data_IF_678104895486
#
_entry.id   IF_678104895486
#
_cell.length_a   1.000
_cell.length_b   1.000
_cell.length_c   1.000
_cell.angle_alpha   90.00
_cell.angle_beta   90.00
_cell.angle_gamma   90.00
#
_symmetry.space_group_name_H-M   'P 1'
#
loop_
_entity.id
_entity.type
_entity.pdbx_description
1 polymer ?
#
# COMPACT_ATOMS: atom_id res chain seq x y z
N UNK A 1 -18.97 -19.75 4.07
CA UNK A 1 -19.39 -19.49 5.53
C UNK A 1 -20.26 -19.00 5.83
N UNK A 2 -21.21 -19.56 7.41
CA UNK A 2 -22.45 -18.71 7.08
C UNK A 2 -22.36 -18.05 8.71
N UNK A 3 -22.71 -17.04 8.24
CA UNK A 3 -23.05 -15.89 9.41
C UNK A 3 -23.66 -16.33 10.35
N UNK A 4 -23.98 -15.95 11.45
CA UNK A 4 -24.39 -16.09 13.11
C UNK A 4 -25.53 -15.65 12.83
N UNK A 5 -25.83 -14.25 12.28
CA UNK A 5 -26.74 -13.90 12.22
C UNK A 5 -27.34 -13.48 11.15
N UNK A 6 -28.54 -12.99 10.43
CA UNK A 6 -29.05 -12.86 9.32
C UNK A 6 -29.01 -11.64 8.52
N UNK A 7 -28.75 -11.46 7.37
CA UNK A 7 -27.78 -10.47 6.68
C UNK A 7 -29.15 -9.46 6.27
N UNK A 8 -29.05 -8.27 6.48
CA UNK A 8 -30.18 -7.47 6.31
C UNK A 8 -29.26 -5.82 5.70
N UNK A 9 -29.81 -5.99 4.12
CA UNK A 9 -30.03 -5.46 3.21
C UNK A 9 -29.57 -3.69 3.85
N UNK A 10 -28.59 -3.29 3.46
CA UNK A 10 -28.58 -1.98 3.89
C UNK A 10 -28.46 -0.92 5.30
N UNK A 11 -28.45 -2.00 6.47
CA UNK A 11 -28.33 -2.04 7.84
C UNK A 11 -26.85 -2.64 8.12
N UNK A 12 -26.64 -1.87 8.90
CA UNK A 12 -25.06 -1.92 10.08
C UNK A 12 -25.45 -3.21 11.14
N UNK A 13 -24.47 -4.05 11.06
CA UNK A 13 -25.09 -5.24 11.61
C UNK A 13 -23.39 -5.51 12.69
N UNK A 14 -23.23 -4.80 13.65
CA UNK A 14 -22.30 -5.12 14.49
C UNK A 14 -21.93 -6.46 15.19
N UNK A 15 -22.95 -7.36 15.27
CA UNK A 15 -23.09 -8.58 15.70
C UNK A 15 -22.44 -9.51 14.68
N UNK A 16 -22.40 -9.15 13.17
CA UNK A 16 -21.61 -10.13 12.50
C UNK A 16 -19.89 -9.80 12.47
N UNK A 17 -19.69 -8.67 13.25
CA UNK A 17 -18.10 -8.46 13.04
C UNK A 17 -17.14 -9.87 12.95
N UNK A 18 -17.80 -10.65 13.76
CA UNK A 18 -16.77 -11.50 14.33
C UNK A 18 -16.55 -11.94 13.12
N UNK A 19 -17.66 -13.13 12.60
CA UNK A 19 -17.93 -13.75 11.18
C UNK A 19 -16.74 -12.88 9.88
N UNK A 20 -17.25 -11.66 9.73
CA UNK A 20 -16.60 -11.07 8.73
C UNK A 20 -14.69 -10.80 9.30
N UNK A 21 -14.52 -10.92 10.27
CA UNK A 21 -12.87 -11.32 10.40
C UNK A 21 -12.72 -12.47 10.36
N UNK A 22 -13.54 -13.71 11.14
CA UNK A 22 -13.07 -14.74 10.40
C UNK A 22 -12.73 -15.66 9.02
N UNK A 23 -13.64 -14.95 8.29
CA UNK A 23 -14.15 -15.38 6.96
C UNK A 23 -12.36 -14.82 6.50
N UNK A 24 -11.96 -13.34 6.39
CA UNK A 24 -10.59 -12.81 5.90
C UNK A 24 -9.99 -13.62 6.61
N UNK A 25 -9.35 -14.17 7.71
CA UNK A 25 -8.48 -15.04 8.61
C UNK A 25 -8.66 -16.12 7.40
N UNK A 26 -9.65 -16.85 7.33
CA UNK A 26 -9.67 -18.05 6.52
C UNK A 26 -9.29 -17.96 5.24
N UNK A 27 -9.53 -17.03 4.38
CA UNK A 27 -9.17 -16.77 3.07
C UNK A 27 -7.73 -16.32 2.81
N UNK A 28 -7.11 -15.54 4.04
CA UNK A 28 -5.30 -15.64 4.04
C UNK A 28 -4.66 -16.74 4.18
N UNK A 29 -5.68 -17.60 5.20
CA UNK A 29 -4.78 -18.83 5.48
C UNK A 29 -5.04 -19.60 4.22
N UNK A 30 -5.76 -19.97 3.56
CA UNK A 30 -6.21 -20.48 1.57
C UNK A 30 -4.83 -19.76 0.93
N UNK A 31 -4.71 -18.39 0.95
CA UNK A 31 -3.57 -18.14 0.02
C UNK A 31 -2.43 -18.70 0.59
N UNK A 32 -1.97 -18.29 1.51
CA UNK A 32 -0.59 -19.28 2.49
C UNK A 32 -0.92 -20.51 2.57
N UNK A 33 -1.60 -21.50 1.95
CA UNK A 33 -1.59 -22.61 1.98
C UNK A 33 -1.57 -23.08 0.77
N UNK A 34 -1.24 -22.44 -0.52
CA UNK A 34 -1.18 -22.43 -1.82
C UNK A 34 -2.58 -23.17 -2.67
N UNK A 35 -3.71 -23.11 -1.56
CA UNK A 35 -5.19 -23.32 -1.84
C UNK A 35 -6.13 -22.72 -2.76
N UNK A 36 -5.52 -21.03 -2.92
CA UNK A 36 -5.75 -19.75 -3.86
C UNK A 36 -4.75 -19.08 -4.00
N UNK A 37 -5.16 -18.44 -5.33
CA UNK A 37 -4.00 -17.85 -6.22
C UNK A 37 -3.66 -16.21 -5.18
N UNK A 38 -4.65 -15.64 -4.64
CA UNK A 38 -5.18 -14.09 -4.29
C UNK A 38 -6.08 -14.17 -3.51
N UNK A 39 -6.23 -12.97 -2.88
CA UNK A 39 -7.49 -12.79 -2.20
C UNK A 39 -7.93 -11.57 -2.69
N UNK A 40 -9.87 -11.39 -3.62
CA UNK A 40 -10.08 -10.69 -3.57
C UNK A 40 -11.43 -10.11 -2.46
N UNK A 41 -11.36 -8.96 -2.41
CA UNK A 41 -12.81 -8.60 -0.71
C UNK A 41 -13.60 -7.86 -1.56
N UNK A 42 -14.92 -8.16 -1.29
CA UNK A 42 -15.81 -6.10 -1.13
C UNK A 42 -15.01 -5.23 0.01
N UNK A 43 -15.23 -4.12 0.00
CA UNK A 43 -15.21 -3.15 1.38
C UNK A 43 -15.33 -4.01 2.46
N UNK A 44 -14.85 -3.61 3.38
CA UNK A 44 -15.55 -3.42 4.90
C UNK A 44 -15.78 -2.32 5.53
N UNK A 45 -17.19 -1.91 6.32
CA UNK A 45 -17.28 -1.07 7.38
C UNK A 45 -16.54 -1.23 8.94
N UNK A 46 -15.37 -0.31 8.44
CA UNK A 46 -14.91 -0.03 10.13
C UNK A 46 -15.90 0.38 11.49
N UNK A 47 -16.55 0.80 11.17
CA UNK A 47 -17.66 1.47 12.22
C UNK A 47 -18.09 -0.29 12.46
N UNK A 48 -18.60 -1.11 11.94
CA UNK A 48 -19.08 -2.12 12.33
C UNK A 48 -18.12 -3.07 12.89
N UNK A 49 -16.77 -3.45 12.26
CA UNK A 49 -16.18 -4.29 13.31
C UNK A 49 -15.41 -3.61 14.36
N UNK A 50 -15.29 -2.03 14.69
CA UNK A 50 -14.96 -1.35 16.08
C UNK A 50 -15.97 -1.86 16.56
N UNK A 51 -17.50 -1.18 16.56
CA UNK A 51 -18.71 -1.82 17.47
C UNK A 51 -18.78 -2.98 17.76
N UNK A 52 -18.49 -4.20 17.26
CA UNK A 52 -18.64 -5.23 17.10
C UNK A 52 -17.40 -6.13 18.03
N UNK A 53 -16.65 -5.77 17.62
CA UNK A 53 -15.04 -5.71 17.85
C UNK A 53 -14.53 -5.09 18.62
N UNK A 54 -13.08 -5.67 19.10
CA UNK A 54 -11.99 -4.65 19.35
C UNK A 54 -11.16 -4.41 18.18
N UNK A 55 -11.42 -3.74 16.69
CA UNK A 55 -10.62 -4.18 15.92
C UNK A 55 -9.46 -3.16 15.99
N UNK A 56 -8.32 -3.27 16.31
CA UNK A 56 -7.06 -2.30 16.13
C UNK A 56 -6.68 -1.70 14.76
N UNK A 57 -7.16 -2.08 13.58
CA UNK A 57 -6.34 -1.95 12.26
C UNK A 57 -7.45 -0.91 11.71
N UNK A 58 -6.17 0.46 10.93
CA UNK A 58 -7.00 1.54 10.67
C UNK A 58 -8.02 1.05 9.05
N UNK A 59 -7.21 -0.27 8.30
CA UNK A 59 -8.12 -0.68 7.21
C UNK A 59 -8.11 -2.08 6.68
N UNK A 60 -8.59 -2.98 5.89
CA UNK A 60 -7.75 -3.90 5.15
C UNK A 60 -6.62 -3.93 4.80
N UNK A 61 -5.47 -3.23 4.71
CA UNK A 61 -4.19 -3.81 4.61
C UNK A 61 -3.21 -3.51 5.67
N UNK A 62 -3.75 -2.91 6.68
CA UNK A 62 -2.94 -3.23 7.67
C UNK A 62 -3.55 -4.92 8.72
N UNK A 63 -4.94 -4.68 8.51
CA UNK A 63 -5.14 -6.60 8.56
C UNK A 63 -4.49 -7.40 8.19
N UNK A 64 -4.69 -7.12 6.87
CA UNK A 64 -3.88 -8.20 5.50
C UNK A 64 -2.13 -8.52 6.17
N UNK A 65 -1.93 -7.41 6.13
CA UNK A 65 -0.52 -7.34 5.96
C UNK A 65 -0.33 -7.87 8.35
N UNK A 66 -0.69 -7.81 9.01
CA UNK A 66 -1.09 -7.95 10.38
C UNK A 66 -1.20 -9.71 10.10
N UNK A 67 -1.80 -10.75 9.33
CA UNK A 67 -2.01 -12.10 9.31
C UNK A 67 -0.89 -12.59 8.17
N UNK A 68 -0.51 -11.24 7.65
CA UNK A 68 0.87 -12.38 7.04
C UNK A 68 2.29 -12.02 7.33
N UNK A 69 2.26 -11.32 8.65
CA UNK A 69 3.21 -10.95 8.99
C UNK A 69 4.43 -10.40 8.42
N UNK A 70 3.74 -9.55 7.59
CA UNK A 70 4.32 -8.36 6.82
C UNK A 70 4.63 -6.67 7.80
N UNK A 71 5.83 -6.13 7.80
CA UNK A 71 5.52 -5.39 8.46
C UNK A 71 5.53 -3.85 7.47
N UNK A 72 6.15 -3.90 5.95
CA UNK A 72 6.03 -2.69 5.25
C UNK A 72 5.08 -3.07 4.32
N UNK A 73 3.54 -3.36 4.13
CA UNK A 73 2.62 -3.18 3.33
C UNK A 73 2.94 -1.88 1.96
N UNK A 74 2.37 -2.62 0.78
CA UNK A 74 2.60 -1.50 -0.03
C UNK A 74 1.23 -1.91 -1.24
N UNK A 75 0.63 -0.54 -1.08
CA UNK A 75 -0.34 -0.45 -1.89
C UNK A 75 -0.37 0.17 -3.37
N UNK A 76 -0.73 -0.40 -4.48
CA UNK A 76 -0.90 -0.26 -5.20
C UNK A 76 -1.89 0.04 -6.29
N UNK A 77 -1.96 1.10 -6.97
CA UNK A 77 -3.37 1.60 -7.69
C UNK A 77 -2.84 1.21 -9.12
N UNK A 78 -3.63 -0.10 -9.56
CA UNK A 78 -2.83 -0.76 -11.19
C UNK A 78 -4.71 -0.59 -12.19
N UNK A 79 -3.90 -0.33 -13.48
CA UNK A 79 -4.62 -0.17 -14.43
C UNK A 79 -3.93 -1.30 -15.68
N UNK A 80 -4.28 -1.15 -16.96
CA UNK A 80 -4.00 -1.73 -17.69
C UNK A 80 -2.80 -1.10 -18.27
N UNK A 81 -2.87 0.78 -18.22
CA UNK A 81 -2.02 1.53 -18.48
C UNK A 81 -1.22 2.31 -17.52
N UNK A 82 -1.29 2.22 -16.23
CA UNK A 82 -0.51 3.07 -15.54
C UNK A 82 -1.04 2.33 -14.30
N UNK A 83 -0.02 2.04 -13.71
CA UNK A 83 0.91 1.46 -11.89
C UNK A 83 1.38 2.79 -11.21
N UNK A 84 0.45 3.12 -10.24
CA UNK A 84 0.88 4.05 -9.11
C UNK A 84 1.05 3.49 -7.98
N UNK A 85 2.37 3.70 -6.61
CA UNK A 85 2.31 3.39 -5.74
C UNK A 85 2.28 4.68 -4.46
N UNK A 86 1.41 5.07 -4.13
CA UNK A 86 1.94 5.59 -3.38
C UNK A 86 2.91 5.85 -2.43
N UNK A 87 3.67 6.48 -1.92
CA UNK A 87 5.10 6.68 -0.76
C UNK A 87 4.41 6.74 0.76
N UNK A 88 3.16 7.42 0.68
CA UNK A 88 2.15 7.38 2.00
C UNK A 88 0.67 7.14 1.96
N UNK A 89 0.66 6.55 2.90
CA UNK A 89 -0.97 6.42 2.73
C UNK A 89 -2.00 6.75 4.32
N UNK A 90 -3.32 6.91 3.85
CA UNK A 90 -4.14 6.59 5.56
C UNK A 90 -3.03 8.20 6.52
N UNK A 91 -2.23 9.59 5.96
CA UNK A 91 -1.71 10.47 6.48
C UNK A 91 -2.28 11.36 6.05
N UNK A 92 -2.81 12.44 7.20
CA UNK A 92 -2.64 13.73 7.35
C UNK A 92 -1.82 14.40 5.98
N UNK A 93 -2.07 15.49 5.17
CA UNK A 93 -1.02 16.15 3.65
C UNK A 93 -0.48 16.39 4.47
N UNK A 94 -0.38 17.45 5.64
CA UNK A 94 0.72 18.01 6.74
C UNK A 94 1.72 17.21 6.88
N UNK A 95 1.62 15.80 7.19
CA UNK A 95 2.58 14.87 7.96
C UNK A 95 3.49 14.46 6.97
N UNK A 96 2.84 14.75 5.19
CA UNK A 96 3.35 13.93 4.60
C UNK A 96 5.30 14.07 4.45
N UNK A 97 5.78 14.73 4.48
CA UNK A 97 7.35 15.46 4.35
C UNK A 97 7.43 14.68 5.46
N UNK A 98 6.86 14.83 6.62
CA UNK A 98 7.69 14.49 8.20
C UNK A 98 7.80 12.38 8.17
N UNK A 99 7.13 12.19 7.21
CA UNK A 99 6.79 10.51 7.42
C UNK A 99 7.79 9.84 6.46
N UNK A 100 8.58 10.60 5.04
CA UNK A 100 9.13 10.62 4.40
C UNK A 100 10.59 10.44 4.82
N UNK A 101 10.83 8.71 4.72
CA UNK A 101 12.08 8.46 4.49
C UNK A 101 12.84 7.98 4.05
N UNK A 102 14.26 7.99 3.42
CA UNK A 102 15.21 7.14 3.14
C UNK A 102 15.10 5.53 3.19
N UNK A 103 14.84 5.60 4.33
CA UNK A 103 14.85 3.80 4.25
C UNK A 103 13.40 3.55 4.08
N UNK A 104 12.33 4.13 4.29
CA UNK A 104 10.68 3.82 3.73
C UNK A 104 10.49 3.92 2.23
N UNK A 105 11.47 5.09 1.82
CA UNK A 105 11.42 4.46 -0.06
C UNK A 105 12.07 4.20 -0.58
N UNK A 106 13.16 3.07 -0.12
CA UNK A 106 13.68 2.16 -0.65
C UNK A 106 13.09 1.29 -0.50
N UNK A 107 12.50 0.59 0.99
CA UNK A 107 11.98 -0.59 0.93
C UNK A 107 10.61 -0.47 0.32
N UNK A 108 9.50 0.67 -0.05
CA UNK A 108 8.61 0.51 -0.98
C UNK A 108 8.90 0.14 -2.29
N UNK A 109 10.22 0.95 -3.04
CA UNK A 109 10.65 0.92 -4.50
C UNK A 109 11.16 -0.84 -4.59
N UNK A 110 11.72 -1.32 -3.75
CA UNK A 110 12.34 -2.67 -3.50
C UNK A 110 11.41 -3.37 -4.14
N UNK A 111 10.60 -3.56 -2.87
CA UNK A 111 8.92 -4.07 -3.25
C UNK A 111 8.43 -4.13 -4.48
N UNK A 112 8.06 -2.60 -4.54
CA UNK A 112 7.46 -2.61 -6.19
C UNK A 112 7.87 -3.27 -7.32
N UNK A 113 9.36 -3.20 -7.30
CA UNK A 113 9.98 -3.88 -8.37
C UNK A 113 10.14 -4.99 -8.49
N UNK A 114 9.95 -5.87 -7.44
CA UNK A 114 10.04 -7.35 -7.18
C UNK A 114 8.70 -7.77 -7.55
N UNK A 115 7.65 -6.92 -7.24
CA UNK A 115 5.73 -7.37 -7.57
C UNK A 115 5.60 -6.92 -9.07
N UNK A 116 6.93 -6.20 -9.38
CA UNK A 116 6.60 -5.96 -11.00
C UNK A 116 6.92 -6.71 -12.08
N UNK A 117 8.62 -7.69 -11.34
CA UNK A 117 9.12 -8.68 -11.81
C UNK A 117 7.72 -10.07 -11.63
N UNK A 118 7.17 -10.59 -10.51
CA UNK A 118 6.92 -11.38 -9.92
C UNK A 118 5.18 -11.88 -10.18
N UNK A 119 5.03 -10.52 -10.32
CA UNK A 119 3.14 -10.76 -10.47
C UNK A 119 2.74 -10.10 -11.65
N UNK A 120 3.87 -9.17 -12.36
CA UNK A 120 3.08 -8.60 -13.87
C UNK A 120 4.15 -8.86 -15.10
N UNK A 121 4.95 -9.78 -14.37
CA UNK A 121 6.09 -10.91 -15.26
C UNK A 121 6.71 -9.52 -16.68
N UNK A 122 6.96 -8.51 -15.55
CA UNK A 122 7.94 -7.48 -16.40
C UNK A 122 9.78 -7.67 -15.95
N UNK A 123 10.26 -8.45 -16.95
CA UNK A 123 11.64 -8.84 -16.79
C UNK A 123 12.39 -7.32 -16.08
N UNK A 124 12.50 -6.09 -16.98
CA UNK A 124 12.93 -4.69 -16.33
C UNK A 124 12.28 -4.00 -16.58
N UNK A 125 10.83 -4.04 -15.08
CA UNK A 125 10.36 -2.78 -14.78
C UNK A 125 11.34 -1.56 -14.50
N UNK A 126 11.02 -0.41 -15.55
CA UNK A 126 11.64 0.96 -14.82
C UNK A 126 10.71 2.22 -14.11
N UNK A 127 11.12 2.40 -12.71
CA UNK A 127 10.46 2.60 -11.91
C UNK A 127 10.23 4.36 -11.74
N UNK A 128 9.48 5.12 -12.04
CA UNK A 128 9.75 6.36 -12.19
C UNK A 128 9.18 7.15 -10.48
N UNK A 129 10.07 7.88 -10.36
CA UNK A 129 10.28 8.65 -8.85
C UNK A 129 9.15 9.82 -8.76
N UNK A 130 8.20 10.36 -8.73
CA UNK A 130 8.20 11.57 -8.77
C UNK A 130 8.51 12.20 -7.52
N UNK A 131 8.41 13.55 -7.18
CA UNK A 131 9.04 14.32 -6.87
C UNK A 131 7.79 15.15 -5.49
N UNK A 132 8.04 15.48 -4.74
CA UNK A 132 7.34 15.71 -3.42
C UNK A 132 6.15 16.80 -3.62
N UNK A 133 6.28 17.80 -4.90
CA UNK A 133 5.64 18.49 -4.93
C UNK A 133 5.30 18.54 -6.71
N UNK A 134 4.66 19.22 -7.29
CA UNK A 134 4.78 20.01 -9.30
C UNK A 134 6.35 20.42 -9.33
N UNK A 135 6.60 20.60 -8.41
CA UNK A 135 7.98 21.14 -9.30
C UNK A 135 9.24 20.49 -8.67
N UNK A 136 9.01 19.43 -8.24
CA UNK A 136 10.18 18.63 -7.58
C UNK A 136 11.56 19.63 -6.81
N UNK A 137 10.76 20.45 -5.63
CA UNK A 137 11.95 21.22 -4.84
C UNK A 137 12.23 22.51 -5.84
N UNK A 138 12.63 22.70 -6.79
CA UNK A 138 13.12 23.38 -7.55
C UNK A 138 14.57 23.81 -7.01
N UNK A 139 15.37 22.78 -6.87
CA UNK A 139 16.69 22.82 -6.54
C UNK A 139 16.95 23.48 -4.46
N UNK A 140 15.79 22.96 -4.29
CA UNK A 140 15.59 23.03 -3.21
C UNK A 140 15.05 24.84 -2.38
N UNK A 141 14.15 25.18 -3.28
CA UNK A 141 13.67 26.66 -3.22
C UNK A 141 12.00 26.26 -2.84
N UNK A 142 11.55 25.48 -3.13
CA UNK A 142 10.24 24.64 -2.78
C UNK A 142 10.28 23.36 -2.07
N UNK A 143 11.05 23.31 -1.02
CA UNK A 143 11.48 22.18 0.14
C UNK A 143 12.65 21.07 -0.47
N UNK A 144 13.30 20.43 0.52
CA UNK A 144 14.47 20.08 0.78
C UNK A 144 14.05 18.61 0.43
N UNK A 145 13.01 17.74 0.72
CA UNK A 145 13.22 16.01 0.76
C UNK A 145 13.36 15.38 -0.68
N UNK A 146 13.42 16.09 -1.88
CA UNK A 146 14.30 15.16 -3.20
C UNK A 146 15.76 15.34 -2.93
N UNK A 147 16.08 16.56 -1.77
CA UNK A 147 17.56 16.30 -2.09
C UNK A 147 18.01 15.75 -0.76
N UNK A 148 17.71 15.51 0.24
CA UNK A 148 17.66 15.19 1.31
C UNK A 148 16.99 13.83 1.62
N UNK A 149 16.22 12.75 1.39
CA UNK A 149 15.55 12.20 1.11
C UNK A 149 15.15 11.31 0.04
N UNK A 150 14.95 12.15 -1.15
CA UNK A 150 14.35 11.03 -2.54
C UNK A 150 16.13 10.44 -2.96
N UNK A 151 16.57 11.46 -3.79
CA UNK A 151 17.58 11.20 -4.48
C UNK A 151 18.34 10.17 -3.48
N UNK A 152 18.91 10.69 -2.04
CA UNK A 152 19.38 9.41 -1.90
C UNK A 152 18.83 8.43 -1.56
N UNK A 153 17.43 7.50 -1.33
CA UNK A 153 16.69 6.47 -1.77
C UNK A 153 17.03 5.90 -3.22
N UNK A 154 16.82 6.52 -4.11
CA UNK A 154 17.14 6.57 -5.42
C UNK A 154 18.91 6.50 -5.81
N UNK A 155 19.74 6.65 -5.09
CA UNK A 155 21.26 6.53 -5.53
C UNK A 155 21.67 5.45 -4.64
N UNK A 156 21.06 4.85 -3.66
CA UNK A 156 21.03 3.76 -2.90
C UNK A 156 20.60 1.80 -4.10
N UNK A 157 20.09 2.55 -4.65
CA UNK A 157 18.78 1.28 -5.35
C UNK A 157 19.73 1.62 -7.10
N UNK A 158 20.38 2.66 -7.72
CA UNK A 158 20.49 2.42 -9.25
C UNK A 158 21.38 1.74 -9.52
N UNK A 159 21.72 0.89 -9.04
CA UNK A 159 23.23 0.01 -9.47
C UNK A 159 21.90 -1.04 -9.48
N UNK A 160 20.73 -1.74 -8.80
CA UNK A 160 20.14 -2.67 -9.00
C UNK A 160 18.77 -2.78 -9.32
N UNK A 161 18.21 -1.20 -9.61
CA UNK A 161 16.84 -1.17 -10.26
C UNK A 161 17.02 0.12 -11.34
N UNK A 162 16.18 -0.57 -12.07
CA UNK A 162 16.02 0.79 -13.19
C UNK A 162 15.04 1.90 -13.22
N UNK A 163 15.62 2.83 -12.28
CA UNK A 163 14.98 4.06 -11.91
C UNK A 163 15.45 5.21 -12.20
N UNK A 164 14.22 6.07 -12.22
CA UNK A 164 13.90 7.63 -13.28
C UNK A 164 13.70 8.24 -12.08
N UNK A 165 14.00 10.12 -12.09
CA UNK A 165 13.36 10.80 -11.33
C UNK A 165 14.60 11.07 -10.27
N UNK A 166 14.39 12.40 -9.11
CA UNK A 166 13.08 12.27 -9.68
C UNK A 166 12.48 13.31 -10.19
N UNK A 167 11.53 12.86 -10.61
CA UNK A 167 10.46 13.99 -11.95
C UNK A 167 9.71 14.90 -10.93
N UNK A 168 9.65 16.00 -11.71
CA UNK A 168 8.60 17.10 -11.62
C UNK A 168 6.91 15.91 -11.82
N UNK A 169 6.42 16.17 -10.76
CA UNK A 169 4.79 16.00 -10.52
C UNK A 169 3.70 16.00 -11.61
N UNK A 170 3.91 17.73 -12.38
CA UNK A 170 3.07 18.39 -13.34
C UNK A 170 3.31 17.66 -14.27
N UNK A 171 4.72 17.14 -14.88
CA UNK A 171 5.27 16.45 -16.56
C UNK A 171 5.86 15.21 -16.95
N UNK A 172 5.19 14.04 -15.10
CA UNK A 172 5.70 12.79 -15.52
C UNK A 172 4.71 11.95 -16.14
#
# INVERSE_FOLDING_TARGET
HKFAHTLRIGCRQPENANDIIKVIKKAVRLVKENKAKALCTSPINKDVLNSGTQFPFLGHTEFLAYLDSIEHPVMMLASSKLKVVPATIHIPIKEVSNRLSIEGLTKTIKITNEAMKDKFSLAQPVIAVSGLNPHAGENGKLGLEEKEIINPAIRNLKNSINIIGPLSADTM
#
